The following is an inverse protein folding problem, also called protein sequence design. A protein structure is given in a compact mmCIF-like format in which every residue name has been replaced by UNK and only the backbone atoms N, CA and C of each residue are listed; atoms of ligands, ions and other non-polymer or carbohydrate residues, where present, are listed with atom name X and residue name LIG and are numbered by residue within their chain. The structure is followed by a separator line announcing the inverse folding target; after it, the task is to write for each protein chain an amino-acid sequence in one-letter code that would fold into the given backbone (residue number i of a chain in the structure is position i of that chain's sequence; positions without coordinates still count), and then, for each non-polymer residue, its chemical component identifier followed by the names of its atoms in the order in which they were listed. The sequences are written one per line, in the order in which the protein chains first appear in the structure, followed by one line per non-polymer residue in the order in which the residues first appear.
data_IF_624028403333
#
_entry.id   IF_624028403333
#
_cell.length_a   1.000
_cell.length_b   1.000
_cell.length_c   1.000
_cell.angle_alpha   90.00
_cell.angle_beta   90.00
_cell.angle_gamma   90.00
#
_symmetry.space_group_name_H-M   'P 1'
#
loop_
_entity.id
_entity.type
_entity.pdbx_description
1 polymer ?
#
# COMPACT_ATOMS: atom_id res chain seq x y z
N UNK A 1 -9.04 6.86 8.97
CA UNK A 1 -7.74 7.68 9.39
C UNK A 1 -7.01 6.45 10.60
N UNK A 2 -5.53 6.56 10.30
CA UNK A 2 -4.42 5.39 11.16
C UNK A 2 -4.34 6.94 12.85
N UNK A 3 -3.98 6.19 13.64
CA UNK A 3 -3.53 7.18 14.50
C UNK A 3 -2.07 6.75 13.92
N UNK A 4 -0.99 7.70 14.46
CA UNK A 4 0.63 7.60 13.99
C UNK A 4 1.05 6.70 14.84
N UNK A 5 0.78 6.47 16.51
CA UNK A 5 1.05 6.04 17.27
C UNK A 5 0.54 4.42 16.81
N UNK A 6 -0.23 3.94 16.20
CA UNK A 6 -1.16 2.49 15.79
C UNK A 6 0.27 1.90 15.46
N UNK A 7 0.56 0.39 15.42
CA UNK A 7 1.22 -0.56 14.75
C UNK A 7 0.63 -1.74 14.25
N UNK A 8 1.38 -1.65 13.49
CA UNK A 8 1.20 -3.23 12.16
C UNK A 8 2.25 -4.07 12.45
N UNK A 9 2.24 -5.42 12.55
CA UNK A 9 2.69 -6.14 11.99
C UNK A 9 3.31 -6.61 10.87
N UNK A 10 4.09 -6.97 10.47
CA UNK A 10 4.86 -7.51 9.06
C UNK A 10 6.09 -8.66 9.03
N UNK A 11 5.37 -9.83 9.29
CA UNK A 11 6.03 -10.99 9.16
C UNK A 11 7.03 -11.47 7.83
N UNK A 12 7.11 -10.74 6.79
CA UNK A 12 7.65 -10.85 5.73
C UNK A 12 6.94 -10.87 4.26
N UNK A 13 5.72 -11.29 4.77
CA UNK A 13 4.80 -10.79 3.77
C UNK A 13 3.58 -11.07 3.93
N UNK A 14 2.52 -10.28 2.86
CA UNK A 14 0.76 -10.02 3.17
C UNK A 14 0.34 -11.43 2.27
N UNK A 15 -0.43 -12.25 2.58
CA UNK A 15 -1.54 -13.24 1.59
C UNK A 15 -2.03 -12.57 1.16
N UNK A 16 -3.17 -12.07 -0.01
CA UNK A 16 -4.32 -12.10 -0.06
C UNK A 16 -5.00 -13.18 -0.77
N UNK A 17 -6.16 -13.86 -0.26
CA UNK A 17 -7.68 -14.65 -0.74
C UNK A 17 -7.63 -14.32 -1.91
N UNK A 18 -8.39 -15.10 -2.51
CA UNK A 18 -8.49 -14.53 -4.05
C UNK A 18 -10.36 -14.85 -3.86
N UNK A 19 -11.15 -13.48 -3.58
CA UNK A 19 -11.92 -13.88 -3.62
C UNK A 19 -13.19 -14.37 -4.61
N UNK A 20 -12.78 -14.54 -5.52
CA UNK A 20 -13.97 -15.54 -6.72
C UNK A 20 -13.23 -16.78 -6.40
N UNK A 21 -12.46 -17.37 -5.77
CA UNK A 21 -12.09 -18.52 -5.29
C UNK A 21 -11.44 -19.18 -3.76
N UNK A 22 -13.09 -18.69 -2.96
CA UNK A 22 -12.50 -18.25 -1.28
C UNK A 22 -12.27 -19.78 -0.66
N UNK A 23 -11.63 -21.31 -1.44
CA UNK A 23 -11.98 -22.26 -0.64
C UNK A 23 -10.58 -22.55 -1.54
N UNK A 24 -9.86 -22.07 -2.47
CA UNK A 24 -8.59 -22.38 -2.87
C UNK A 24 -7.36 -21.69 -2.43
N UNK A 25 -6.94 -22.07 -1.31
CA UNK A 25 -6.11 -20.81 -0.68
C UNK A 25 -4.41 -20.99 -1.60
N UNK A 26 -4.78 -22.03 -2.98
CA UNK A 26 -3.42 -22.42 -3.98
C UNK A 26 -3.81 -21.01 -5.23
N UNK A 27 -5.24 -20.23 -4.86
CA UNK A 27 -5.37 -19.14 -5.64
C UNK A 27 -4.97 -17.58 -4.96
N UNK A 28 -4.81 -17.80 -3.73
CA UNK A 28 -4.25 -16.73 -3.24
C UNK A 28 -3.04 -15.66 -3.54
N UNK A 29 -3.18 -14.91 -3.50
CA UNK A 29 -1.68 -13.82 -4.23
C UNK A 29 -1.01 -13.28 -2.83
N UNK A 30 0.12 -13.95 -2.94
CA UNK A 30 1.09 -13.29 -1.97
C UNK A 30 1.71 -11.50 -2.55
N UNK A 31 2.19 -10.88 -1.53
CA UNK A 31 2.75 -9.37 -1.80
C UNK A 31 3.92 -9.62 -0.60
N UNK A 32 4.90 -9.68 -1.10
CA UNK A 32 6.42 -9.63 -0.03
C UNK A 32 6.69 -8.29 0.09
N UNK A 33 7.35 -8.77 1.57
CA UNK A 33 8.00 -7.26 1.65
C UNK A 33 9.66 -7.25 1.50
N UNK A 34 10.41 -6.48 1.23
CA UNK A 34 11.93 -6.56 0.92
C UNK A 34 12.79 -7.45 1.54
N UNK A 35 12.01 -6.61 2.99
CA UNK A 35 12.98 -7.67 4.27
C UNK A 35 11.58 -8.79 4.28
N UNK A 36 12.47 -9.92 3.82
CA UNK A 36 12.14 -11.42 4.36
C UNK A 36 11.34 -11.97 5.44
N UNK A 37 12.45 -11.41 6.46
CA UNK A 37 12.47 -11.79 7.88
C UNK A 37 11.47 -11.20 8.18
N UNK A 38 10.99 -9.80 7.39
CA UNK A 38 10.11 -8.88 8.11
C UNK A 38 10.36 -8.24 9.19
N UNK A 39 10.24 -6.50 9.43
CA UNK A 39 10.32 -5.67 10.07
C UNK A 39 9.75 -5.71 11.83
N UNK A 40 9.21 -6.92 11.69
CA UNK A 40 7.74 -7.24 12.77
C UNK A 40 6.92 -5.83 13.67
N UNK A 41 6.96 -5.39 14.03
CA UNK A 41 5.76 -4.12 14.56
C UNK A 41 6.21 -2.84 14.61
N UNK A 42 5.66 -1.99 13.82
CA UNK A 42 5.92 -0.80 13.43
C UNK A 42 4.63 -0.18 13.64
N UNK A 43 4.89 1.50 13.85
CA UNK A 43 3.83 2.40 13.35
C UNK A 43 4.67 3.41 11.65
N UNK A 44 3.52 4.10 11.80
CA UNK A 44 4.13 5.02 10.86
C UNK A 44 5.72 5.57 10.78
N UNK A 45 6.03 6.12 12.01
CA UNK A 45 7.22 6.72 11.72
C UNK A 45 8.34 5.59 11.31
N UNK A 46 8.48 4.24 12.29
CA UNK A 46 8.79 2.73 12.08
C UNK A 46 8.78 2.52 10.61
N UNK A 47 7.60 2.42 9.93
CA UNK A 47 7.07 1.77 8.25
C UNK A 47 7.95 3.10 7.39
N UNK A 48 8.14 4.05 8.21
CA UNK A 48 8.73 5.01 7.05
C UNK A 48 10.34 4.95 6.34
N UNK A 49 10.53 4.84 7.87
CA UNK A 49 11.80 4.96 8.28
C UNK A 49 12.70 3.27 7.50
N UNK A 50 11.93 2.43 8.08
CA UNK A 50 12.32 0.70 7.20
C UNK A 50 12.21 0.79 5.60
N UNK A 51 11.21 1.40 5.10
CA UNK A 51 10.36 1.73 3.70
C UNK A 51 9.92 0.45 3.87
N UNK A 52 8.43 -0.14 4.94
CA UNK A 52 8.13 -1.43 5.10
C UNK A 52 7.27 -1.77 3.98
N UNK A 53 6.80 -2.76 3.40
CA UNK A 53 5.84 -2.36 1.96
C UNK A 53 4.73 -3.16 2.44
N UNK A 54 4.48 -4.45 3.51
CA UNK A 54 3.62 -4.56 3.92
C UNK A 54 2.77 -3.95 5.05
N UNK A 55 3.53 -3.31 5.59
CA UNK A 55 2.87 -2.17 6.62
C UNK A 55 2.18 -0.83 5.35
N UNK A 56 2.26 -1.25 4.68
CA UNK A 56 1.85 0.11 3.22
C UNK A 56 0.79 -0.56 2.30
N UNK A 57 0.73 -1.97 1.94
CA UNK A 57 -0.06 -2.49 1.67
C UNK A 57 -1.56 -2.55 2.81
N UNK A 58 -1.51 -3.00 3.71
CA UNK A 58 -2.07 -3.26 4.74
C UNK A 58 -2.76 -1.75 5.23
N UNK A 59 -2.13 -0.95 5.18
CA UNK A 59 -2.94 0.68 4.88
C UNK A 59 -3.48 1.12 3.91
N UNK A 60 -3.24 0.57 2.40
CA UNK A 60 -3.92 1.02 0.93
C UNK A 60 -5.02 0.35 1.11
N UNK A 61 -5.05 -0.71 1.78
CA UNK A 61 -6.03 -1.87 1.67
C UNK A 61 -6.31 -2.93 1.99
N UNK A 62 -5.02 -3.79 2.19
CA UNK A 62 -5.09 -5.24 2.08
C UNK A 62 -6.44 -5.90 2.43
N UNK A 63 -6.54 -7.07 2.55
CA UNK A 63 -7.75 -8.03 2.30
C UNK A 63 -8.03 -7.63 3.71
N UNK A 64 -9.37 -7.34 4.22
CA UNK A 64 -9.51 -7.71 5.61
C UNK A 64 -9.29 -8.94 6.31
N UNK A 65 -9.99 -9.72 5.47
CA UNK A 65 -9.85 -11.19 6.05
C UNK A 65 -8.51 -11.72 6.40
N UNK A 66 -7.58 -11.21 6.18
CA UNK A 66 -6.00 -11.98 6.28
C UNK A 66 -5.18 -10.85 7.06
N UNK A 67 -5.19 -10.05 6.84
CA UNK A 67 -4.95 -8.66 7.69
C UNK A 67 -5.70 -8.61 9.21
N UNK A 68 -5.05 -9.48 10.36
CA UNK A 68 -5.99 -9.11 11.37
C UNK A 68 -5.75 -8.04 12.04
N UNK A 69 -4.89 -7.17 11.57
CA UNK A 69 -4.61 -5.64 12.39
C UNK A 69 -5.24 -4.79 11.34
N UNK A 70 -6.27 -4.52 11.14
CA UNK A 70 -7.07 -4.03 10.26
C UNK A 70 -7.07 -2.59 10.91
N UNK A 71 -6.95 -1.52 10.02
CA UNK A 71 -6.88 -0.38 10.12
C UNK A 71 -7.97 0.47 9.22
N UNK A 72 -9.32 0.48 9.97
CA UNK A 72 -10.45 0.61 9.52
C UNK A 72 -11.12 -0.66 8.61
N UNK A 73 -12.34 -1.27 8.18
CA UNK A 73 -12.55 -2.01 7.02
C UNK A 73 -12.25 -1.46 5.61
N UNK A 74 -11.15 -2.06 5.05
CA UNK A 74 -10.69 -1.51 3.73
C UNK A 74 -9.58 -0.48 3.58
N UNK A 75 -9.10 -0.39 4.66
CA UNK A 75 -7.64 0.36 4.91
C UNK A 75 -8.35 2.13 3.92
N UNK A 76 -7.37 2.34 3.06
CA UNK A 76 -7.48 3.86 2.48
C UNK A 76 -8.48 3.10 1.09
N UNK A 77 -8.02 2.09 0.62
CA UNK A 77 -9.30 2.05 -0.92
C UNK A 77 -8.72 2.84 -1.83
N UNK A 78 -8.48 2.24 -3.25
CA UNK A 78 -8.06 2.83 -4.65
C UNK A 78 -8.58 4.07 -5.15
N UNK A 79 -10.05 4.75 -4.70
CA UNK A 79 -10.10 5.69 -4.47
C UNK A 79 -9.61 7.25 -3.96
N UNK A 80 -9.58 6.87 -2.54
CA UNK A 80 -8.33 7.76 -1.84
C UNK A 80 -6.91 7.34 -2.22
N UNK A 81 -6.46 6.32 -2.33
CA UNK A 81 -4.92 6.45 -3.24
C UNK A 81 -5.16 7.21 -4.24
N UNK A 82 -5.83 7.11 -5.14
CA UNK A 82 -5.52 8.17 -6.80
C UNK A 82 -5.79 9.79 -5.97
N UNK A 83 -7.36 9.89 -5.12
CA UNK A 83 -7.13 10.99 -4.86
C UNK A 83 -6.06 12.03 -4.15
N UNK A 84 -5.24 11.25 -3.57
CA UNK A 84 -4.05 11.53 -2.51
C UNK A 84 -2.81 12.12 -3.40
N UNK A 85 -2.94 10.48 -4.35
CA UNK A 85 -1.54 10.70 -4.95
C UNK A 85 -2.02 11.98 -6.05
N UNK A 86 -2.97 12.67 -6.95
CA UNK A 86 -3.17 13.21 -7.64
C UNK A 86 -2.98 14.72 -7.01
N UNK A 87 -3.29 14.57 -5.78
CA UNK A 87 -3.25 15.76 -5.02
C UNK A 87 -1.50 16.16 -4.59
N UNK A 88 -0.76 14.82 -4.79
CA UNK A 88 0.19 15.59 -4.71
C UNK A 88 1.50 15.33 -6.02
N UNK A 89 0.49 15.95 -6.76
CA UNK A 89 0.95 16.00 -8.41
C UNK A 89 1.19 14.72 -9.63
N UNK A 90 0.97 13.76 -8.50
CA UNK A 90 1.46 12.62 -9.32
C UNK A 90 0.56 12.20 -10.60
N UNK A 91 1.02 12.02 -12.00
CA UNK A 91 0.37 12.24 -12.93
C UNK A 91 -0.07 13.89 -13.18
N UNK A 92 -0.05 14.20 -12.88
CA UNK A 92 -0.09 15.79 -13.38
C UNK A 92 1.30 16.64 -13.73
N UNK A 93 1.50 17.46 -14.90
CA UNK A 93 2.59 18.19 -14.89
C UNK A 93 3.56 19.04 -13.70
N UNK A 94 5.04 18.48 -14.02
CA UNK A 94 5.27 19.41 -12.46
C UNK A 94 5.33 20.49 -12.79
N UNK A 95 5.16 21.39 -13.77
CA UNK A 95 5.04 23.00 -14.03
C UNK A 95 6.79 22.97 -14.53
N UNK A 96 7.34 22.47 -14.90
CA UNK A 96 9.32 23.02 -14.42
C UNK A 96 8.84 22.68 -16.14
N UNK A 97 9.71 23.59 -16.98
CA UNK A 97 10.38 23.46 -18.86
C UNK A 97 11.72 22.69 -18.30
N UNK A 98 11.42 21.28 -19.46
CA UNK A 98 12.31 20.43 -19.73
C UNK A 98 12.18 20.39 -21.54
N UNK A 99 13.49 20.65 -21.83
CA UNK A 99 13.56 20.33 -22.98
C UNK A 99 13.89 18.70 -23.70
N UNK A 100 12.79 17.94 -24.14
CA UNK A 100 12.41 16.60 -24.49
C UNK A 100 11.91 15.71 -23.55
N UNK A 101 11.49 15.93 -22.23
CA UNK A 101 10.80 15.35 -21.27
C UNK A 101 9.22 15.20 -21.78
N UNK A 102 8.85 14.03 -21.34
CA UNK A 102 7.77 13.39 -21.17
C UNK A 102 6.44 14.28 -20.43
N UNK A 103 6.10 15.58 -20.79
CA UNK A 103 5.07 15.77 -21.08
C UNK A 103 4.15 15.59 -22.58
N UNK A 104 2.70 15.18 -22.43
CA UNK A 104 2.09 14.78 -23.44
C UNK A 104 0.80 14.34 -22.98
N UNK A 105 0.41 16.23 -23.38
CA UNK A 105 -0.89 15.80 -23.63
C UNK A 105 -1.25 16.37 -25.29
N UNK A 106 -1.25 15.39 -26.16
CA UNK A 106 -1.34 15.69 -27.63
C UNK A 106 -2.58 15.84 -27.52
N UNK A 107 -2.64 16.90 -27.91
CA UNK A 107 -4.62 17.86 -28.58
C UNK A 107 -5.93 16.87 -28.00
#
# INVERSE_FOLDING_TARGET
MISPNATLFDPGDLIVENRYAPNDPAQSQRFVCWNREGHGSLNIVGAIANSCNVYFYQIGGGNPSVSPLRLREGGLGIRNLVRYAQALGVGSELGIELVGGAGRPDA
#
